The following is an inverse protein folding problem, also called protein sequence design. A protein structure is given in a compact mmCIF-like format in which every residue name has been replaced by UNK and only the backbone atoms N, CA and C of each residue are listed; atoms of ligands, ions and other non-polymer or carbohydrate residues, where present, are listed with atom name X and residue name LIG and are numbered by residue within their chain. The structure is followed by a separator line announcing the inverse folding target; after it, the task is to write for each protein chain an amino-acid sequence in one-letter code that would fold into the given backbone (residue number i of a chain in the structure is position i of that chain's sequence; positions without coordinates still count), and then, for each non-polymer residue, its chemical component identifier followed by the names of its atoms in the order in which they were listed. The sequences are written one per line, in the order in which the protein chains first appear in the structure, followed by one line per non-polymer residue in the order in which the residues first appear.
data_IF_505258899828
#
_entry.id   IF_505258899828
#
_cell.length_a   1.000
_cell.length_b   1.000
_cell.length_c   1.000
_cell.angle_alpha   90.00
_cell.angle_beta   90.00
_cell.angle_gamma   90.00
#
_symmetry.space_group_name_H-M   'P 1'
#
loop_
_entity.id
_entity.type
_entity.pdbx_description
1 polymer ?
#
# COMPACT_ATOMS: atom_id res chain seq x y z
N UNK A 1 -12.75 16.60 -15.33
CA UNK A 1 -11.47 16.33 -14.71
C UNK A 1 -11.04 14.87 -14.62
N UNK A 2 -10.34 14.20 -15.56
CA UNK A 2 -9.67 13.07 -14.82
C UNK A 2 -8.26 13.60 -14.97
N UNK A 3 -8.26 13.89 -13.56
CA UNK A 3 -7.05 14.33 -13.05
C UNK A 3 -6.89 12.39 -11.78
N UNK A 4 -6.32 11.73 -12.53
CA UNK A 4 -5.78 10.42 -11.86
C UNK A 4 -4.91 9.79 -12.70
N UNK A 5 -4.35 10.93 -12.90
CA UNK A 5 -2.75 10.15 -13.63
C UNK A 5 -1.56 10.59 -12.47
N UNK A 6 -1.51 10.04 -11.42
CA UNK A 6 -0.91 9.36 -10.41
C UNK A 6 0.04 8.27 -10.80
N UNK A 7 1.36 8.82 -11.57
CA UNK A 7 2.69 7.54 -12.18
C UNK A 7 2.39 7.06 -10.65
N UNK A 8 1.67 5.54 -10.31
CA UNK A 8 1.95 4.99 -9.01
C UNK A 8 3.67 4.80 -9.65
N UNK A 9 4.23 5.14 -8.01
CA UNK A 9 6.27 4.99 -8.02
C UNK A 9 6.14 3.56 -8.52
N UNK A 10 6.90 3.03 -9.49
CA UNK A 10 7.37 1.81 -10.03
C UNK A 10 7.87 1.50 -8.61
N UNK A 11 7.31 0.34 -8.11
CA UNK A 11 7.72 -0.43 -6.76
C UNK A 11 9.55 -0.60 -6.50
N UNK A 12 9.61 0.18 -5.71
CA UNK A 12 11.21 0.04 -5.20
C UNK A 12 11.64 -1.10 -5.36
N UNK A 13 12.52 -1.61 -6.15
CA UNK A 13 12.65 -2.65 -6.77
C UNK A 13 14.24 -3.39 -5.07
N UNK A 14 14.16 -3.90 -4.29
CA UNK A 14 15.22 -3.99 -3.92
C UNK A 14 16.02 -5.00 -4.22
N UNK A 15 16.96 -4.85 -3.42
CA UNK A 15 18.23 -5.53 -4.10
C UNK A 15 18.22 -7.31 -4.34
N UNK A 16 16.74 -7.37 -3.98
CA UNK A 16 16.75 -9.48 -4.40
C UNK A 16 15.42 -9.31 -5.51
N UNK A 17 15.53 -8.02 -6.05
CA UNK A 17 14.29 -8.29 -7.06
C UNK A 17 13.17 -8.04 -6.55
N UNK A 18 12.61 -7.94 -5.08
CA UNK A 18 11.18 -7.84 -4.64
C UNK A 18 10.78 -6.46 -5.03
N UNK A 19 9.60 -6.28 -4.96
CA UNK A 19 8.44 -5.16 -5.21
C UNK A 19 8.04 -4.60 -3.95
N UNK A 20 8.95 -4.22 -3.34
CA UNK A 20 8.90 -3.61 -1.49
C UNK A 20 8.18 -2.38 -2.14
N UNK A 21 7.52 -1.73 -1.35
CA UNK A 21 6.50 -0.66 -1.54
C UNK A 21 6.88 -0.16 0.13
N UNK A 22 7.14 1.45 -0.20
CA UNK A 22 7.17 2.05 1.33
C UNK A 22 5.76 2.84 2.14
N UNK A 23 5.29 1.91 2.93
CA UNK A 23 4.52 2.39 3.92
C UNK A 23 5.00 3.28 4.72
N UNK A 24 3.84 4.62 4.24
CA UNK A 24 4.17 6.40 5.38
C UNK A 24 3.43 5.66 6.71
N UNK A 25 2.04 5.20 6.47
CA UNK A 25 1.51 4.71 8.09
C UNK A 25 0.05 4.16 7.62
N UNK A 26 -0.11 3.32 8.90
CA UNK A 26 -0.87 2.17 8.04
C UNK A 26 -2.34 2.66 8.99
N UNK A 27 -3.09 3.79 8.02
CA UNK A 27 -4.97 4.41 8.74
C UNK A 27 -5.68 3.22 8.89
N UNK A 28 -5.92 1.99 8.86
CA UNK A 28 -6.70 1.05 9.16
C UNK A 28 -6.31 -0.48 9.45
N UNK A 29 -6.99 -1.25 10.24
CA UNK A 29 -6.57 -2.49 10.46
C UNK A 29 -8.45 -2.91 10.80
N UNK A 30 -7.86 -3.92 9.98
CA UNK A 30 -9.57 -4.56 10.47
C UNK A 30 -9.66 -6.46 10.03
N UNK A 31 -10.38 -7.15 10.68
CA UNK A 31 -9.99 -8.35 10.31
C UNK A 31 -10.76 -8.94 9.94
N UNK A 32 -11.19 -9.54 8.65
CA UNK A 32 -12.42 -10.00 7.78
C UNK A 32 -12.00 -12.29 8.11
N UNK A 33 -12.54 -12.64 8.39
CA UNK A 33 -12.65 -14.19 7.79
C UNK A 33 -11.24 -14.66 8.38
N UNK A 34 -11.01 -14.31 9.54
CA UNK A 34 -9.81 -14.41 10.77
C UNK A 34 -8.71 -14.32 9.84
N UNK A 35 -8.84 -13.42 9.10
CA UNK A 35 -6.95 -12.66 8.80
C UNK A 35 -7.30 -11.05 9.09
N UNK A 36 -5.85 -10.22 9.11
CA UNK A 36 -5.43 -9.31 9.68
C UNK A 36 -5.73 -8.85 8.35
N UNK A 37 -5.99 -7.82 7.72
CA UNK A 37 -6.10 -6.76 6.80
C UNK A 37 -5.85 -5.33 7.55
N UNK A 38 -4.84 -4.58 6.71
CA UNK A 38 -4.44 -3.07 6.83
C UNK A 38 -4.26 -2.40 5.79
N UNK A 39 -4.82 -1.44 6.15
CA UNK A 39 -5.07 -0.31 5.09
C UNK A 39 -3.87 0.65 5.07
N UNK A 40 -2.60 0.38 3.73
CA UNK A 40 -1.59 1.10 4.15
C UNK A 40 -1.91 2.22 3.43
N UNK A 41 -1.05 3.55 4.13
CA UNK A 41 -1.02 4.40 3.15
C UNK A 41 0.00 4.85 2.55
N UNK A 42 0.74 4.80 1.39
CA UNK A 42 1.56 4.42 0.63
C UNK A 42 2.83 6.42 0.91
N UNK A 43 4.31 6.71 0.92
CA UNK A 43 4.20 7.22 1.50
C UNK A 43 4.53 8.24 0.38
N UNK A 44 3.59 9.62 0.23
CA UNK A 44 3.69 10.47 -0.98
C UNK A 44 2.73 10.58 -1.24
N UNK A 45 1.94 9.57 -0.68
CA UNK A 45 0.35 9.47 -1.93
C UNK A 45 -1.03 9.74 -0.78
N UNK A 46 -1.96 10.02 -2.31
CA UNK A 46 -2.94 10.36 -1.41
C UNK A 46 -4.06 9.27 -0.42
N UNK A 47 -5.21 9.58 0.59
CA UNK A 47 -5.84 8.62 0.82
C UNK A 47 -6.80 7.61 -0.75
N UNK A 48 -6.46 8.26 -0.83
CA UNK A 48 -7.31 7.52 -3.21
C UNK A 48 -6.54 6.42 -3.37
N UNK A 49 -5.22 6.48 -3.26
CA UNK A 49 -4.25 4.93 -3.18
C UNK A 49 -3.96 4.10 -2.05
N UNK A 50 -4.70 4.51 -1.09
CA UNK A 50 -4.34 3.33 0.13
C UNK A 50 -4.71 2.01 -0.09
N UNK A 51 -3.86 0.96 0.02
CA UNK A 51 -4.14 -0.53 -0.30
C UNK A 51 -4.82 -1.32 0.86
N UNK A 52 -5.36 -2.62 0.79
CA UNK A 52 -5.45 -3.13 1.67
C UNK A 52 -4.54 -4.64 2.25
N UNK A 53 -3.39 -4.48 2.51
CA UNK A 53 -2.82 -5.79 2.55
C UNK A 53 -3.07 -6.55 3.57
N UNK A 54 -2.59 -7.82 3.40
CA UNK A 54 -2.56 -8.73 4.33
C UNK A 54 -1.72 -8.74 5.20
N UNK A 55 -1.59 -9.27 6.75
CA UNK A 55 -0.65 -9.22 7.54
C UNK A 55 0.34 -10.08 6.99
N UNK A 56 0.26 -11.16 6.18
CA UNK A 56 1.19 -11.78 5.39
C UNK A 56 1.71 -11.22 3.96
N UNK A 57 1.25 -10.04 3.77
CA UNK A 57 2.13 -9.58 2.41
C UNK A 57 2.59 -7.78 2.97
N UNK A 58 2.52 -7.50 4.13
CA UNK A 58 3.50 -6.29 4.61
C UNK A 58 4.89 -6.93 5.23
#
# INVERSE_FOLDING_TARGET
FPDHELERPGPIVSSDGQDEWLIEQIINEHTRRGKQQFKVCWQGYGPEDDDWLDHADI
#
